data_IF_573035299475
#
_entry.id   IF_573035299475
#
_cell.length_a   1.000
_cell.length_b   1.000
_cell.length_c   1.000
_cell.angle_alpha   90.00
_cell.angle_beta   90.00
_cell.angle_gamma   90.00
#
_symmetry.space_group_name_H-M   'P 1'
#
loop_
_entity.id
_entity.type
_entity.pdbx_description
1 polymer ?
#
# COMPACT_ATOMS: atom_id res chain seq x y z
N UNK A 1 -25.22 -13.17 18.02
CA UNK A 1 -24.08 -13.06 18.69
C UNK A 1 -22.71 -13.57 18.36
N UNK A 2 -22.19 -12.77 17.36
CA UNK A 2 -20.83 -13.88 17.14
C UNK A 2 -19.48 -12.49 16.79
N UNK A 3 -19.00 -12.47 18.04
CA UNK A 3 -17.60 -11.46 17.96
C UNK A 3 -16.71 -11.47 17.13
N UNK A 4 -16.42 -10.65 16.94
CA UNK A 4 -14.92 -10.53 15.56
C UNK A 4 -14.37 -10.65 16.87
N UNK A 5 -13.47 -11.36 17.07
CA UNK A 5 -12.20 -11.95 17.95
C UNK A 5 -11.29 -11.24 17.11
N UNK A 6 -11.30 -9.60 17.43
CA UNK A 6 -10.00 -9.03 16.62
C UNK A 6 -8.78 -9.22 17.11
N UNK A 7 -8.68 -9.99 18.15
CA UNK A 7 -7.16 -10.04 18.58
C UNK A 7 -6.75 -11.58 17.73
N UNK A 8 -7.58 -12.29 17.57
CA UNK A 8 -7.62 -13.53 16.64
C UNK A 8 -7.26 -12.65 15.13
N UNK A 9 -8.01 -12.70 14.52
CA UNK A 9 -7.95 -11.60 13.03
C UNK A 9 -6.54 -11.02 13.05
N UNK A 10 -6.18 -10.06 13.98
CA UNK A 10 -5.25 -9.42 14.34
C UNK A 10 -4.08 -10.82 14.39
N UNK A 11 -3.76 -11.48 15.15
CA UNK A 11 -3.18 -12.60 15.30
C UNK A 11 -2.45 -13.40 13.77
N UNK A 12 -3.57 -13.82 13.07
CA UNK A 12 -3.60 -14.34 11.92
C UNK A 12 -2.72 -12.90 10.48
N UNK A 13 -3.50 -12.02 10.86
CA UNK A 13 -2.77 -10.97 9.66
C UNK A 13 -1.36 -10.89 9.85
N UNK A 14 -0.84 -10.59 11.29
CA UNK A 14 0.50 -10.77 11.97
C UNK A 14 1.26 -11.70 11.06
N UNK A 15 0.64 -13.09 11.47
CA UNK A 15 1.75 -13.92 11.11
C UNK A 15 1.65 -14.26 9.61
N UNK A 16 0.37 -14.14 8.70
CA UNK A 16 1.06 -13.81 7.30
C UNK A 16 1.79 -12.92 6.84
N UNK A 17 1.30 -11.93 7.43
CA UNK A 17 2.08 -10.47 7.14
C UNK A 17 3.54 -10.63 7.15
N UNK A 18 4.15 -11.74 8.47
CA UNK A 18 5.39 -11.88 7.99
C UNK A 18 6.09 -12.84 7.53
N UNK A 19 5.27 -14.36 7.45
CA UNK A 19 5.30 -15.33 6.08
C UNK A 19 5.41 -14.49 4.77
N UNK A 20 5.08 -13.61 4.52
CA UNK A 20 4.88 -13.49 3.03
C UNK A 20 5.80 -12.07 2.94
N UNK A 21 6.28 -11.45 4.04
CA UNK A 21 7.49 -10.82 3.88
C UNK A 21 9.11 -11.43 3.91
N UNK A 22 8.87 -12.81 4.99
CA UNK A 22 9.84 -13.48 4.71
C UNK A 22 10.71 -14.55 3.30
N UNK A 23 8.76 -14.53 2.67
CA UNK A 23 8.83 -15.13 1.11
C UNK A 23 9.65 -13.72 0.20
N UNK A 24 9.01 -12.83 0.66
CA UNK A 24 9.76 -11.30 -0.56
C UNK A 24 11.22 -11.35 -0.14
N UNK A 25 11.74 -11.52 0.94
CA UNK A 25 13.18 -11.36 1.09
C UNK A 25 13.81 -12.44 0.36
N UNK A 26 13.56 -14.10 0.69
CA UNK A 26 13.86 -15.22 -0.06
C UNK A 26 13.87 -14.60 -1.34
N UNK A 27 12.91 -14.49 -2.24
CA UNK A 27 12.96 -14.35 -3.51
C UNK A 27 13.90 -13.55 -4.12
N UNK A 28 14.34 -12.51 -3.57
CA UNK A 28 14.86 -11.20 -4.01
C UNK A 28 16.37 -11.43 -3.61
N UNK A 29 16.39 -12.13 -2.63
CA UNK A 29 18.20 -12.79 -2.26
C UNK A 29 18.04 -13.68 -3.40
N UNK A 30 17.55 -14.87 -3.77
CA UNK A 30 18.14 -16.16 -4.26
C UNK A 30 17.39 -15.86 -5.88
N UNK A 31 16.62 -15.06 -6.48
CA UNK A 31 16.38 -14.75 -7.80
C UNK A 31 17.02 -13.74 -8.51
N UNK A 32 17.10 -13.58 -9.57
CA UNK A 32 17.24 -11.75 -10.57
C UNK A 32 16.43 -11.34 -10.63
N UNK A 33 15.33 -11.07 -9.55
CA UNK A 33 13.92 -10.73 -10.31
C UNK A 33 14.11 -9.42 -9.18
N UNK A 34 14.02 -7.83 -9.59
CA UNK A 34 13.60 -6.55 -8.86
C UNK A 34 13.16 -6.85 -7.81
N UNK A 35 13.31 -6.08 -6.36
CA UNK A 35 12.48 -5.87 -5.03
C UNK A 35 11.18 -5.71 -5.71
N UNK A 36 10.78 -4.53 -6.81
CA UNK A 36 9.21 -4.30 -7.35
C UNK A 36 8.86 -5.46 -7.55
N UNK A 37 9.64 -6.22 -8.51
CA UNK A 37 8.84 -7.78 -8.90
C UNK A 37 8.29 -8.84 -7.82
N UNK A 38 9.30 -8.91 -7.32
CA UNK A 38 9.05 -9.73 -6.26
C UNK A 38 8.01 -9.70 -5.25
N UNK A 39 7.83 -8.11 -4.99
CA UNK A 39 6.86 -7.50 -3.81
C UNK A 39 5.62 -7.65 -4.37
N UNK A 40 5.24 -7.29 -5.77
CA UNK A 40 4.17 -7.16 -6.32
C UNK A 40 3.31 -8.73 -6.82
N UNK A 41 4.46 -10.13 -7.13
CA UNK A 41 3.93 -11.08 -7.42
C UNK A 41 3.82 -11.84 -5.77
N UNK A 42 3.96 -11.68 -5.40
CA UNK A 42 3.93 -12.43 -3.51
C UNK A 42 2.66 -11.64 -2.48
N UNK A 43 2.95 -10.34 -3.09
CA UNK A 43 1.25 -9.83 -2.56
C UNK A 43 0.31 -10.11 -3.28
N UNK A 44 0.35 -10.15 -4.96
CA UNK A 44 -0.94 -10.70 -5.20
C UNK A 44 -1.34 -11.87 -5.33
N UNK A 45 -0.31 -13.14 -4.93
CA UNK A 45 -0.64 -14.48 -4.60
C UNK A 45 -1.07 -14.60 -3.38
N UNK A 46 -0.66 -13.85 -2.25
CA UNK A 46 -1.56 -13.99 -0.71
C UNK A 46 -2.38 -13.19 -1.17
N UNK A 47 -2.66 -12.20 -1.32
CA UNK A 47 -4.28 -11.04 -1.32
C UNK A 47 -5.20 -12.48 -2.46
N UNK A 48 -5.42 -13.00 -3.36
CA UNK A 48 -5.54 -13.88 -4.27
C UNK A 48 -5.83 -15.21 -3.40
N UNK A 49 -4.95 -15.86 -2.72
CA UNK A 49 -5.33 -17.11 -1.89
C UNK A 49 -5.91 -16.33 -0.74
N UNK A 50 -5.98 -15.22 0.13
CA UNK A 50 -7.01 -14.88 0.67
C UNK A 50 -8.44 -15.33 0.10
N UNK A 51 -8.43 -14.34 -1.16
CA UNK A 51 -9.96 -14.19 -1.66
C UNK A 51 -10.51 -15.24 -1.79
N UNK A 52 -9.73 -16.38 -2.33
CA UNK A 52 -10.36 -17.71 -1.92
C UNK A 52 -10.94 -18.32 -1.08
N UNK A 53 -10.42 -18.19 -0.10
CA UNK A 53 -10.15 -18.54 1.31
C UNK A 53 -11.32 -18.05 1.92
N UNK A 54 -11.30 -16.28 1.91
CA UNK A 54 -12.39 -15.87 2.00
C UNK A 54 -14.14 -16.38 2.01
N UNK A 55 -13.77 -16.72 0.28
CA UNK A 55 -15.20 -17.03 -0.41
C UNK A 55 -15.43 -18.13 -0.09
N UNK A 56 -14.62 -19.36 0.08
CA UNK A 56 -14.90 -20.69 0.56
C UNK A 56 -15.47 -20.65 2.17
N UNK A 57 -14.95 -19.32 2.89
CA UNK A 57 -15.55 -19.74 3.97
C UNK A 57 -16.65 -19.32 4.58
N UNK A 58 -17.12 -18.09 3.55
CA UNK A 58 -18.12 -17.59 2.81
C UNK A 58 -19.42 -18.29 2.63
N UNK A 59 -19.23 -19.03 2.18
CA UNK A 59 -19.65 -20.51 0.75
C UNK A 59 -20.92 -21.18 2.00
N UNK A 60 -20.00 -21.37 3.45
CA UNK A 60 -20.37 -22.16 4.13
C UNK A 60 -21.02 -21.96 5.08
N UNK A 61 -22.57 -22.54 5.17
CA UNK A 61 -23.91 -22.09 5.69
C UNK A 61 -24.37 -21.17 7.27
N UNK A 62 -22.91 -21.17 8.55
CA UNK A 62 -23.09 -20.95 9.50
C UNK A 62 -22.27 -20.02 9.79
N UNK A 63 -22.25 -18.62 9.74
CA UNK A 63 -21.28 -18.02 10.75
C UNK A 63 -21.10 -16.48 10.24
N UNK A 64 -22.30 -15.88 10.38
CA UNK A 64 -21.43 -14.09 10.81
C UNK A 64 -21.22 -13.43 10.06
N UNK A 65 -21.21 -13.24 8.77
CA UNK A 65 -20.75 -13.13 7.53
C UNK A 65 -21.54 -11.21 7.46
N UNK A 66 -21.25 -10.37 8.49
CA UNK A 66 -21.59 -8.77 8.62
C UNK A 66 -21.47 -8.08 7.53
N UNK A 67 -19.49 -8.11 7.10
CA UNK A 67 -19.13 -7.16 6.81
C UNK A 67 -17.66 -7.46 6.26
N UNK A 68 -17.06 -8.53 6.35
CA UNK A 68 -15.55 -9.17 6.29
C UNK A 68 -15.42 -8.23 4.56
N UNK A 69 -16.31 -8.78 3.68
CA UNK A 69 -16.02 -8.64 2.07
C UNK A 69 -15.85 -6.91 2.00
N UNK A 70 -16.71 -6.35 2.37
CA UNK A 70 -17.06 -4.30 3.16
C UNK A 70 -15.59 -4.52 3.54
N UNK A 71 -15.08 -4.70 4.78
CA UNK A 71 -13.52 -4.20 5.06
C UNK A 71 -12.35 -4.59 4.38
N UNK A 72 -12.24 -5.70 3.34
CA UNK A 72 -11.18 -5.72 3.02
C UNK A 72 -11.08 -5.85 1.33
N UNK A 73 -12.25 -5.63 0.94
CA UNK A 73 -12.61 -4.72 -0.27
C UNK A 73 -12.67 -3.21 -0.62
N UNK A 74 -12.96 -2.48 0.76
CA UNK A 74 -12.62 -1.25 1.03
C UNK A 74 -14.12 -0.27 0.13
N UNK A 75 -14.83 -1.14 0.24
CA UNK A 75 -16.11 -1.00 -0.29
C UNK A 75 -16.10 1.03 -0.49
N UNK A 76 -16.52 2.21 -1.63
CA UNK A 76 -16.30 3.15 -1.72
C UNK A 76 -18.05 3.56 -0.97
N UNK A 77 -19.20 2.72 -0.93
CA UNK A 77 -20.07 2.67 -0.20
C UNK A 77 -19.92 3.14 1.15
N UNK A 78 -19.08 2.62 1.56
CA UNK A 78 -19.09 2.90 2.84
C UNK A 78 -18.08 4.60 3.99
N UNK A 79 -17.50 4.82 2.47
CA UNK A 79 -16.84 6.10 2.45
C UNK A 79 -18.00 7.18 2.76
N UNK A 80 -17.75 7.95 4.15
CA UNK A 80 -18.49 8.91 4.57
C UNK A 80 -18.24 10.34 3.56
N UNK A 81 -19.04 11.14 3.19
CA UNK A 81 -18.88 12.35 2.27
C UNK A 81 -18.04 13.32 2.82
N UNK A 82 -17.33 13.31 4.10
CA UNK A 82 -16.71 13.84 4.78
C UNK A 82 -15.35 13.33 4.52
N UNK A 83 -14.91 11.67 3.83
CA UNK A 83 -13.64 11.19 3.65
C UNK A 83 -13.65 11.72 2.40
N UNK A 84 -14.70 11.70 1.34
CA UNK A 84 -14.25 12.67 0.26
C UNK A 84 -13.56 13.18 0.33
N UNK A 85 -14.05 14.58 1.06
CA UNK A 85 -13.28 16.08 0.95
C UNK A 85 -12.44 15.96 1.52
N UNK A 86 -11.93 15.01 2.46
CA UNK A 86 -10.86 15.10 3.18
C UNK A 86 -9.50 14.33 1.89
N UNK A 87 -9.84 13.42 1.31
CA UNK A 87 -8.87 12.98 0.57
C UNK A 87 -8.72 13.77 -0.62
N UNK A 88 -9.96 14.41 -1.02
CA UNK A 88 -9.63 15.34 -2.28
C UNK A 88 -9.25 16.41 -2.24
N UNK A 89 -9.21 16.99 -0.67
CA UNK A 89 -7.83 18.15 -0.25
C UNK A 89 -6.60 17.56 -0.43
N UNK A 90 -6.22 16.95 0.42
CA UNK A 90 -5.18 15.95 0.53
C UNK A 90 -4.73 15.39 -1.22
N UNK A 91 -5.59 14.66 -2.03
CA UNK A 91 -5.02 14.88 -3.38
C UNK A 91 -4.48 16.35 -4.03
N UNK A 92 -5.39 17.07 -3.84
CA UNK A 92 -5.29 18.36 -4.63
C UNK A 92 -3.41 19.13 -3.71
N UNK A 93 -3.47 19.07 -2.31
CA UNK A 93 -2.15 19.50 -1.85
C UNK A 93 -0.81 18.37 -3.16
N UNK A 94 -0.99 17.34 -3.14
CA UNK A 94 -0.41 16.40 -3.73
C UNK A 94 0.26 16.67 -4.36
N UNK A 95 -0.86 17.25 -6.01
CA UNK A 95 -1.05 17.75 -7.12
C UNK A 95 -0.21 19.16 -7.31
N UNK A 96 -0.38 20.06 -6.72
CA UNK A 96 0.27 21.12 -6.31
C UNK A 96 1.38 21.27 -6.11
N UNK A 97 1.83 20.57 -5.09
CA UNK A 97 3.29 20.25 -4.53
C UNK A 97 3.85 19.77 -5.87
N UNK A 98 3.40 18.64 -6.52
CA UNK A 98 3.81 17.74 -7.96
C UNK A 98 4.93 18.66 -8.58
N UNK A 99 3.82 19.61 -8.97
CA UNK A 99 3.39 20.55 -10.18
C UNK A 99 4.59 21.55 -9.90
N UNK A 100 4.68 21.75 -8.40
CA UNK A 100 5.43 22.82 -8.28
C UNK A 100 7.23 22.47 -8.05
N UNK A 101 7.11 20.98 -7.58
CA UNK A 101 8.89 20.53 -7.20
C UNK A 101 8.98 19.76 -8.65
N UNK A 102 8.11 19.92 -9.83
CA UNK A 102 8.53 19.22 -11.16
C UNK A 102 9.87 19.29 -11.45
N UNK A 103 10.39 20.41 -11.42
CA UNK A 103 11.76 20.44 -11.90
C UNK A 103 12.59 19.37 -11.69
N UNK A 104 12.96 19.59 -9.70
CA UNK A 104 13.72 19.09 -9.18
C UNK A 104 13.73 17.23 -9.07
N UNK A 105 12.15 17.19 -8.87
CA UNK A 105 11.40 16.00 -8.82
C UNK A 105 12.24 15.03 -10.04
N UNK A 106 11.87 15.63 -11.41
CA UNK A 106 12.59 15.31 -12.87
C UNK A 106 13.96 14.89 -12.96
N UNK A 107 14.50 16.31 -12.11
CA UNK A 107 16.04 15.59 -12.09
C UNK A 107 16.46 14.49 -11.24
N UNK A 108 16.06 14.60 -10.28
CA UNK A 108 16.55 13.71 -9.16
C UNK A 108 16.38 11.97 -10.25
N UNK A 109 15.33 11.95 -10.61
CA UNK A 109 14.79 10.79 -11.20
C UNK A 109 15.35 10.28 -12.17
N UNK A 110 16.16 11.29 -13.36
CA UNK A 110 17.14 10.97 -14.16
C UNK A 110 18.19 10.82 -13.84
N UNK A 111 18.75 11.95 -12.96
CA UNK A 111 20.24 11.50 -12.53
C UNK A 111 20.54 12.35 -10.96
N UNK A 112 20.80 11.66 -10.35
CA UNK A 112 21.03 12.13 -8.79
C UNK A 112 22.30 13.43 -8.65
N UNK A 113 23.28 12.95 -9.17
CA UNK A 113 24.61 13.15 -8.91
C UNK A 113 24.54 14.30 -9.75
N UNK A 114 24.15 14.62 -11.14
CA UNK A 114 23.79 15.76 -11.60
C UNK A 114 23.09 16.56 -10.94
N UNK A 115 22.18 15.95 -10.22
CA UNK A 115 21.18 17.34 -9.54
C UNK A 115 22.26 18.07 -8.13
N UNK A 116 23.18 16.66 -7.34
CA UNK A 116 24.03 17.23 -6.51
C UNK A 116 25.09 18.63 -7.32
N UNK A 117 25.95 18.29 -7.96
CA UNK A 117 26.48 19.29 -8.86
C UNK A 117 25.80 20.51 -9.26
N UNK A 118 24.39 20.77 -9.68
CA UNK A 118 23.81 22.07 -9.58
C UNK A 118 23.33 22.49 -8.15
N UNK A 119 24.20 21.95 -7.12
CA UNK A 119 23.70 22.64 -5.23
C UNK A 119 22.01 22.08 -5.23
N UNK A 120 21.35 21.74 -6.23
CA UNK A 120 19.56 21.30 -5.49
C UNK A 120 20.28 20.41 -4.02
N UNK A 121 18.98 20.64 -2.94
CA UNK A 121 19.22 20.05 -1.79
C UNK A 121 18.58 18.57 -1.86
N UNK A 122 19.44 17.50 -2.05
CA UNK A 122 19.09 16.26 -3.24
C UNK A 122 18.14 15.52 -2.05
N UNK A 123 18.64 15.93 -0.46
CA UNK A 123 18.15 15.12 0.62
C UNK A 123 16.40 15.31 0.68
N UNK A 124 16.42 16.46 0.34
CA UNK A 124 15.31 17.39 0.87
C UNK A 124 14.61 16.94 -0.07
N UNK A 125 14.57 17.30 -1.57
CA UNK A 125 13.89 16.81 -2.31
C UNK A 125 13.31 15.51 -2.51
N UNK A 126 14.37 14.48 -2.20
CA UNK A 126 14.02 12.82 -1.79
C UNK A 126 13.16 12.71 -0.79
N UNK A 127 12.86 13.26 0.55
CA UNK A 127 12.40 13.17 1.42
C UNK A 127 10.85 13.56 1.15
N UNK A 128 10.93 14.84 0.49
CA UNK A 128 9.28 15.52 -0.37
C UNK A 128 8.86 14.11 -0.98
N UNK A 129 9.55 13.63 -1.43
CA UNK A 129 9.16 12.61 -2.75
C UNK A 129 8.81 11.64 -2.03
N UNK A 130 9.59 10.75 -0.69
CA UNK A 130 8.80 9.89 -0.49
C UNK A 130 7.61 10.39 0.89
N UNK A 131 7.56 11.72 1.42
CA UNK A 131 6.40 12.01 1.96
C UNK A 131 5.02 12.02 1.05
N UNK A 132 5.98 12.51 -0.14
CA UNK A 132 4.61 12.33 -1.14
C UNK A 132 3.49 10.73 -1.54
N UNK A 133 4.60 10.07 -1.75
CA UNK A 133 4.59 8.62 -2.00
C UNK A 133 3.83 8.15 -0.87
N UNK A 134 3.61 8.36 0.55
CA UNK A 134 3.13 8.11 1.75
C UNK A 134 1.77 8.62 1.67
N UNK A 135 1.98 10.18 1.47
CA UNK A 135 0.57 10.42 1.47
C UNK A 135 -0.24 9.92 0.44
N UNK A 136 0.54 9.81 -0.59
CA UNK A 136 -0.66 9.26 -2.07
C UNK A 136 -1.60 7.98 -1.44
N UNK A 137 -0.75 6.99 -0.69
CA UNK A 137 -1.31 5.52 0.09
C UNK A 137 -2.25 5.69 0.96
N UNK A 138 -2.18 7.15 1.62
CA UNK A 138 -3.30 7.09 2.43
C UNK A 138 -4.66 7.53 2.20
#
# INVERSE_FOLDING_TARGET
TGIKDIEVLITGAALSSITAAWLITITVENSKIKFDGALATILSAFFGLGMVLLTYVQSLNNAGQAGLSKFIFGQAATILARDVYITSAAALIIIVLTALFWKELKLISFDVEYAKTLQIPVTFTLILYRSLLIMTII
#
